data_IF_400709646278
#
_entry.id   IF_400709646278
#
_cell.length_a   1.000
_cell.length_b   1.000
_cell.length_c   1.000
_cell.angle_alpha   90.00
_cell.angle_beta   90.00
_cell.angle_gamma   90.00
#
_symmetry.space_group_name_H-M   'P 1'
#
loop_
_entity.id
_entity.type
_entity.pdbx_description
1 polymer ?
#
# COMPACT_ATOMS: atom_id res chain seq x y z
N UNK A 1 10.52 -10.77 16.14
CA UNK A 1 11.30 -9.29 16.44
C UNK A 1 10.57 -8.62 14.87
N UNK A 2 9.61 -7.77 15.13
CA UNK A 2 9.69 -7.32 13.41
C UNK A 2 10.37 -5.88 13.13
N UNK A 3 10.97 -5.07 14.20
CA UNK A 3 11.88 -4.27 14.10
C UNK A 3 13.06 -4.44 12.96
N UNK A 4 13.48 -5.49 13.02
CA UNK A 4 14.91 -5.50 12.19
C UNK A 4 14.85 -5.71 11.01
N UNK A 5 13.58 -5.68 9.87
CA UNK A 5 13.23 -5.47 8.26
C UNK A 5 13.85 -3.73 8.28
N UNK A 6 13.24 -3.17 8.54
CA UNK A 6 13.13 -1.69 8.25
C UNK A 6 14.52 -0.90 8.99
N UNK A 7 14.98 -1.54 10.21
CA UNK A 7 16.15 -0.94 10.52
C UNK A 7 16.85 -1.24 9.91
N UNK A 8 17.22 -2.31 9.11
CA UNK A 8 18.14 -2.52 8.18
C UNK A 8 17.52 -1.91 6.45
N UNK A 9 16.64 -1.78 6.44
CA UNK A 9 15.86 -1.12 5.33
C UNK A 9 16.44 0.46 5.21
N UNK A 10 16.03 1.43 6.23
CA UNK A 10 16.58 2.30 6.46
C UNK A 10 18.09 2.78 6.47
N UNK A 11 18.94 1.64 6.46
CA UNK A 11 20.23 2.08 6.52
C UNK A 11 20.44 2.18 5.49
N UNK A 12 20.04 1.16 3.92
CA UNK A 12 20.35 1.28 2.87
C UNK A 12 19.66 2.36 1.31
N UNK A 13 18.48 2.61 2.38
CA UNK A 13 17.67 2.99 1.24
C UNK A 13 17.72 4.95 1.88
N UNK A 14 18.21 5.57 0.64
CA UNK A 14 18.20 7.35 1.07
C UNK A 14 16.43 7.95 0.97
N UNK A 15 16.54 8.97 1.85
CA UNK A 15 15.41 9.62 2.25
C UNK A 15 14.93 10.13 0.74
N UNK A 16 15.52 10.14 -0.41
CA UNK A 16 15.38 10.88 -1.32
C UNK A 16 14.45 9.44 -2.51
N UNK A 17 14.56 8.21 -2.30
CA UNK A 17 14.11 7.31 -2.83
C UNK A 17 12.36 8.09 -3.19
N UNK A 18 12.22 7.60 -4.15
CA UNK A 18 10.92 7.89 -5.08
C UNK A 18 10.13 6.31 -5.24
N UNK A 19 10.84 5.98 -5.13
CA UNK A 19 10.44 4.00 -5.19
C UNK A 19 10.69 2.82 -4.17
N UNK A 20 9.91 1.85 -3.82
CA UNK A 20 10.81 0.94 -3.02
C UNK A 20 9.53 0.01 -3.00
N UNK A 21 10.02 -1.30 -2.71
CA UNK A 21 9.20 -2.33 -2.03
C UNK A 21 9.37 -2.95 -0.09
N UNK A 22 8.31 -3.00 0.35
CA UNK A 22 8.43 -3.56 1.44
C UNK A 22 8.26 -5.01 1.72
N UNK A 23 8.78 -5.61 1.72
CA UNK A 23 8.24 -7.43 2.78
C UNK A 23 8.07 -7.45 3.83
N UNK A 24 6.86 -8.17 4.18
CA UNK A 24 6.23 -8.40 5.53
C UNK A 24 6.11 -7.44 6.47
N UNK A 25 5.97 -6.14 6.23
CA UNK A 25 5.46 -4.69 6.59
C UNK A 25 4.82 -4.65 7.24
N UNK A 26 4.93 -4.56 8.55
CA UNK A 26 3.77 -4.17 9.55
C UNK A 26 2.96 -2.89 8.93
N UNK A 27 1.94 -2.16 10.01
CA UNK A 27 1.38 -1.04 9.62
C UNK A 27 1.85 0.15 10.22
N UNK A 28 3.10 -0.47 11.57
CA UNK A 28 3.94 0.87 12.50
C UNK A 28 5.23 0.91 11.38
N UNK A 29 5.42 -0.49 11.15
CA UNK A 29 6.85 -0.29 9.90
C UNK A 29 6.28 0.37 8.94
N UNK A 30 5.29 0.44 8.40
CA UNK A 30 4.97 1.51 7.04
C UNK A 30 5.17 2.92 7.55
N UNK A 31 4.51 3.31 8.49
CA UNK A 31 4.16 4.62 9.47
C UNK A 31 6.19 5.11 9.74
N UNK A 32 6.92 4.13 9.97
CA UNK A 32 8.21 4.91 10.31
C UNK A 32 8.44 5.25 8.96
N UNK A 33 8.43 4.29 7.73
CA UNK A 33 8.80 4.39 6.17
C UNK A 33 8.64 5.69 5.58
N UNK A 34 7.55 5.55 5.71
CA UNK A 34 6.74 6.48 4.85
C UNK A 34 6.75 8.41 5.95
N UNK A 35 7.02 8.57 7.24
CA UNK A 35 8.17 9.24 7.18
C UNK A 35 9.33 9.53 7.22
N UNK A 36 9.73 8.81 6.81
CA UNK A 36 11.67 8.76 6.09
C UNK A 36 11.59 9.06 4.96
N UNK A 37 10.68 8.84 4.22
CA UNK A 37 10.71 8.90 2.83
C UNK A 37 9.14 9.47 2.48
N UNK A 38 9.31 10.87 2.47
CA UNK A 38 7.61 11.63 2.20
C UNK A 38 6.98 11.48 0.92
N UNK A 39 8.55 11.87 0.20
CA UNK A 39 8.35 11.87 -1.63
C UNK A 39 8.30 10.81 -2.23
N UNK A 40 7.85 9.56 -1.36
CA UNK A 40 7.22 8.45 -1.74
C UNK A 40 6.36 8.16 -3.08
N UNK A 41 6.68 8.00 -4.12
CA UNK A 41 5.62 8.30 -5.37
C UNK A 41 5.15 6.76 -5.56
N UNK A 42 6.21 5.75 -5.74
CA UNK A 42 5.88 4.39 -5.92
C UNK A 42 6.04 2.87 -4.41
N UNK A 43 4.94 2.33 -4.35
CA UNK A 43 5.36 1.58 -2.89
C UNK A 43 4.90 0.50 -3.32
N UNK A 44 5.45 -0.99 -3.17
CA UNK A 44 5.25 -2.41 -3.27
C UNK A 44 5.37 -2.69 -1.98
N UNK A 45 4.08 -3.27 -1.25
CA UNK A 45 3.92 -4.15 -0.32
C UNK A 45 3.51 -5.65 -0.74
N UNK A 46 4.70 -6.02 -0.19
CA UNK A 46 4.93 -8.04 -0.38
C UNK A 46 4.36 -8.49 1.20
N UNK A 47 3.22 -9.36 1.24
CA UNK A 47 2.60 -9.32 2.31
C UNK A 47 3.12 -10.90 2.75
N UNK A 48 3.66 -11.63 3.36
CA UNK A 48 4.29 -12.78 3.64
C UNK A 48 3.80 -13.82 3.79
N UNK A 49 4.07 -15.04 2.96
CA UNK A 49 3.40 -15.90 2.23
C UNK A 49 2.64 -16.99 3.31
N UNK A 50 2.94 -17.12 4.72
CA UNK A 50 2.70 -18.03 5.48
C UNK A 50 1.31 -18.28 6.46
N UNK A 51 0.65 -17.88 6.47
CA UNK A 51 -0.10 -17.98 7.24
C UNK A 51 -1.64 -18.30 6.48
N UNK A 52 -1.91 -19.23 6.57
CA UNK A 52 -3.40 -20.47 6.03
C UNK A 52 -4.58 -19.09 6.90
N UNK A 53 -5.25 -19.53 6.14
CA UNK A 53 -6.47 -18.30 6.34
C UNK A 53 -6.93 -18.05 7.59
N UNK A 54 -7.70 -16.94 7.95
CA UNK A 54 -8.58 -16.54 9.41
C UNK A 54 -7.66 -15.06 10.15
N UNK A 55 -8.35 -14.23 9.71
CA UNK A 55 -7.93 -13.28 10.75
C UNK A 55 -6.67 -12.55 10.89
N UNK A 56 -6.77 -11.24 11.12
CA UNK A 56 -7.46 -10.20 11.08
C UNK A 56 -6.62 -8.71 11.02
N UNK A 57 -7.90 -8.07 10.04
CA UNK A 57 -7.15 -6.13 10.51
C UNK A 57 -6.47 -5.84 9.69
N UNK A 58 -4.85 -6.45 9.33
CA UNK A 58 -3.85 -5.75 8.56
C UNK A 58 -3.93 -5.28 7.48
N UNK A 59 -5.01 -5.72 6.50
CA UNK A 59 -4.62 -5.10 5.13
C UNK A 59 -5.02 -3.80 4.88
N UNK A 60 -6.39 -3.33 5.16
CA UNK A 60 -7.01 -1.74 5.28
C UNK A 60 -6.23 -0.82 5.82
N UNK A 61 -6.04 -1.10 7.19
CA UNK A 61 -5.14 -0.07 8.01
C UNK A 61 -3.44 0.24 6.86
N UNK A 62 -2.83 -0.46 6.48
CA UNK A 62 -2.44 -0.41 5.71
C UNK A 62 -1.84 0.32 4.71
N UNK A 63 -3.68 0.65 3.95
CA UNK A 63 -4.13 1.18 2.81
C UNK A 63 -4.61 2.46 3.42
N UNK A 64 -5.28 2.71 4.97
CA UNK A 64 -5.73 3.93 5.55
C UNK A 64 -4.41 4.43 5.98
N UNK A 65 -3.16 4.00 6.09
CA UNK A 65 -1.88 4.74 6.44
C UNK A 65 -1.06 5.32 5.32
N UNK A 66 -0.86 4.67 4.11
CA UNK A 66 -0.54 5.02 3.07
C UNK A 66 -1.44 6.36 2.64
N UNK A 67 -2.60 6.35 1.99
CA UNK A 67 -3.84 7.16 2.37
C UNK A 67 -3.37 8.39 2.94
N UNK A 68 -3.22 8.26 4.52
CA UNK A 68 -3.28 9.27 5.15
C UNK A 68 -1.87 9.87 5.39
N UNK A 69 -0.74 9.21 4.78
CA UNK A 69 0.41 9.63 4.95
C UNK A 69 0.97 10.35 3.80
N UNK A 70 1.24 9.34 2.50
CA UNK A 70 1.19 9.79 1.03
C UNK A 70 0.33 9.68 -0.14
N UNK A 71 -1.16 10.62 0.81
CA UNK A 71 -2.12 10.59 -0.25
C UNK A 71 -1.97 11.82 -1.81
N UNK A 72 -0.79 12.49 -1.49
CA UNK A 72 -0.41 13.42 -2.08
C UNK A 72 0.90 13.57 -2.82
N UNK A 73 1.07 12.30 -2.72
CA UNK A 73 2.82 12.13 -3.33
C UNK A 73 2.51 10.56 -4.24
N UNK A 74 2.11 9.68 -3.68
CA UNK A 74 1.50 8.48 -4.26
C UNK A 74 1.38 8.45 -5.54
N UNK A 75 1.68 7.58 -6.46
CA UNK A 75 1.66 7.55 -7.94
C UNK A 75 1.01 6.19 -8.87
N UNK A 76 1.99 4.88 -7.90
CA UNK A 76 1.78 3.94 -7.57
C UNK A 76 1.49 3.14 -6.83
N UNK A 77 1.10 2.19 -6.24
CA UNK A 77 0.79 1.29 -5.41
C UNK A 77 0.61 -0.21 -6.28
N UNK A 78 1.38 -0.85 -5.21
CA UNK A 78 1.20 -2.54 -5.48
C UNK A 78 1.35 -3.02 -4.46
N UNK A 79 0.24 -4.24 -4.78
CA UNK A 79 0.43 -5.23 -3.28
C UNK A 79 0.34 -6.85 -3.70
N UNK A 80 0.75 -7.57 -2.82
CA UNK A 80 1.24 -8.65 -3.60
C UNK A 80 1.06 -9.79 -2.24
N UNK A 81 -0.43 -10.78 -2.12
CA UNK A 81 -0.86 -11.51 -1.18
C UNK A 81 -1.21 -10.75 0.20
N UNK A 82 -1.86 -9.69 -0.13
CA UNK A 82 -2.83 -9.01 0.98
C UNK A 82 -4.21 -8.92 0.36
N UNK A 83 -4.46 -9.43 1.54
CA UNK A 83 -6.26 -9.20 1.24
C UNK A 83 -7.38 -8.05 1.29
N UNK A 84 -7.18 -7.40 0.38
CA UNK A 84 -8.03 -5.64 0.56
C UNK A 84 -9.24 -5.87 0.62
N UNK A 85 -10.31 -4.87 0.54
CA UNK A 85 -11.60 -4.55 0.82
C UNK A 85 -11.78 -3.69 0.38
N UNK A 86 -13.21 -3.60 -0.02
CA UNK A 86 -14.30 -2.25 -0.93
C UNK A 86 -13.81 -0.74 -0.23
N UNK A 87 -13.65 -1.63 1.33
CA UNK A 87 -13.69 0.10 2.03
C UNK A 87 -12.26 0.47 2.14
N UNK A 88 -11.42 -0.46 1.63
CA UNK A 88 -9.84 0.22 1.31
C UNK A 88 -9.74 0.66 -0.38
N UNK A 89 -10.70 0.06 -1.20
CA UNK A 89 -10.73 0.61 -2.28
C UNK A 89 -11.31 2.16 -2.61
N UNK A 90 -12.29 2.31 -1.41
CA UNK A 90 -12.96 3.12 -1.38
C UNK A 90 -11.67 4.45 -0.76
N UNK A 91 -10.89 4.21 -0.18
CA UNK A 91 -9.67 4.86 0.79
C UNK A 91 -8.85 5.23 -0.19
N UNK A 92 -8.58 4.09 -0.94
CA UNK A 92 -7.23 4.65 -1.84
C UNK A 92 -7.95 5.10 -3.43
N UNK A 93 -9.48 5.31 -3.51
CA UNK A 93 -9.71 6.49 -4.13
C UNK A 93 -9.94 7.68 -3.95
N UNK A 94 -9.62 7.79 -2.83
CA UNK A 94 -8.84 9.61 -2.27
C UNK A 94 -7.82 9.91 -3.10
N UNK A 95 -6.69 8.91 -3.26
CA UNK A 95 -5.56 9.44 -4.10
C UNK A 95 -5.84 9.60 -5.10
N UNK A 96 -6.03 11.11 -5.80
CA UNK A 96 -6.09 11.78 -6.85
C UNK A 96 -4.87 11.60 -7.89
N UNK A 97 -3.88 11.38 -7.16
CA UNK A 97 -2.15 10.95 -7.90
C UNK A 97 -1.91 10.01 -8.36
N UNK A 98 -3.39 8.70 -7.42
CA UNK A 98 -2.76 8.00 -8.07
C UNK A 98 -2.65 7.32 -9.95
N UNK A 99 -1.72 6.73 -10.63
CA UNK A 99 -1.79 6.31 -11.83
C UNK A 99 -1.41 5.21 -12.14
N UNK A 100 -1.13 3.95 -10.97
CA UNK A 100 -1.18 2.24 -11.16
C UNK A 100 -1.59 1.68 -9.87
N UNK A 101 -2.26 1.07 -10.03
CA UNK A 101 -2.29 -0.02 -8.68
C UNK A 101 -1.89 -1.52 -8.85
N UNK A 102 -1.83 -1.91 -8.32
CA UNK A 102 -1.21 -3.76 -9.04
C UNK A 102 -2.24 -4.12 -7.46
N UNK A 103 -3.29 -5.22 -8.04
CA UNK A 103 -3.96 -6.12 -6.41
C UNK A 103 -3.72 -7.21 -7.26
N UNK A 104 -2.42 -7.68 -6.82
CA UNK A 104 -1.89 -9.37 -7.06
C UNK A 104 -2.54 -10.22 -5.86
N UNK A 105 -3.34 -11.07 -6.43
CA UNK A 105 -3.66 -12.34 -5.11
C UNK A 105 -4.66 -12.25 -4.73
N UNK A 106 -5.69 -10.82 -4.84
CA UNK A 106 -6.79 -10.88 -4.25
C UNK A 106 -7.95 -11.55 -4.53
N UNK A 107 -9.15 -12.09 -3.71
CA UNK A 107 -10.37 -12.37 -4.83
C UNK A 107 -11.50 -11.37 -3.80
N UNK A 108 -10.86 -10.13 -3.07
CA UNK A 108 -11.96 -9.61 -2.27
C UNK A 108 -12.50 -8.07 -2.52
N UNK A 109 -12.19 -7.63 -3.36
CA UNK A 109 -12.73 -5.93 -3.71
C UNK A 109 -14.06 -7.25 -5.02
N UNK A 110 -15.27 -6.35 -4.78
CA UNK A 110 -16.08 -6.63 -5.46
C UNK A 110 -15.94 -5.58 -6.79
N UNK A 111 -16.78 -5.20 -7.77
CA UNK A 111 -17.19 -4.71 -8.69
C UNK A 111 -17.62 -2.88 -8.64
N UNK A 112 -18.67 -3.41 -7.34
CA UNK A 112 -18.74 -1.65 -6.95
C UNK A 112 -17.31 -1.25 -6.27
N UNK A 113 -16.52 -1.98 -5.63
CA UNK A 113 -15.12 -1.44 -5.02
C UNK A 113 -14.48 -1.19 -6.18
N UNK A 114 -13.97 -1.56 -7.00
CA UNK A 114 -13.71 -1.17 -8.62
C UNK A 114 -13.91 -0.11 -9.06
N UNK A 115 -15.45 -0.20 -9.28
CA UNK A 115 -15.82 1.38 -10.01
C UNK A 115 -15.94 2.44 -8.82
N UNK A 116 -15.38 2.06 -7.52
CA UNK A 116 -15.09 3.70 -6.81
C UNK A 116 -14.34 3.77 -6.87
N UNK A 117 -12.88 3.10 -7.24
CA UNK A 117 -11.77 2.98 -7.31
C UNK A 117 -11.46 3.92 -8.24
N UNK A 118 -12.19 3.67 -9.73
CA UNK A 118 -11.95 4.52 -11.22
C UNK A 118 -12.68 5.64 -10.94
N UNK A 119 -13.70 6.06 -10.51
CA UNK A 119 -14.42 7.08 -10.42
C UNK A 119 -13.37 8.11 -9.20
N UNK A 120 -12.74 7.52 -8.20
CA UNK A 120 -11.62 8.51 -7.52
C UNK A 120 -10.67 8.79 -7.48
N UNK A 121 -9.93 7.92 -8.41
CA UNK A 121 -8.99 7.82 -9.33
C UNK A 121 -8.81 8.20 -10.51
N UNK A 122 -9.16 9.57 -11.24
CA UNK A 122 -9.43 10.01 -12.49
C UNK A 122 -7.43 9.49 -13.07
N UNK A 123 -6.97 9.97 -12.39
CA UNK A 123 -5.14 9.53 -13.45
C UNK A 123 -4.81 8.02 -13.15
N UNK A 124 -5.95 7.13 -13.19
CA UNK A 124 -5.40 5.68 -12.84
C UNK A 124 -5.70 5.12 -14.21
N UNK A 125 -4.27 5.03 -14.48
CA UNK A 125 -4.31 4.28 -16.14
C UNK A 125 -4.18 2.59 -16.28
N UNK A 126 -3.30 2.17 -14.82
CA UNK A 126 -2.68 0.54 -14.80
C UNK A 126 -3.76 0.19 -13.59
N UNK A 127 -4.23 -1.16 -13.71
CA UNK A 127 -5.08 -1.80 -12.93
C UNK A 127 -4.83 -2.88 -12.75
#
# INVERSE_FOLDING_TARGET
QPYGVVKEWLRVVPPCVTSTNARGCSVDDLRVVLRYVPQLQAFHVEGGADSDADSDALPDAVIDELVTAASSTLASFQTTKLPISDSAAAALATVRGLSKLELSGQRTISDAGLITLARGCPGLRYL
#
